data_IF_897500436052
#
_entry.id   IF_897500436052
#
_cell.length_a   1.000
_cell.length_b   1.000
_cell.length_c   1.000
_cell.angle_alpha   90.00
_cell.angle_beta   90.00
_cell.angle_gamma   90.00
#
_symmetry.space_group_name_H-M   'P 1'
#
loop_
_entity.id
_entity.type
_entity.pdbx_description
1 polymer ?
#
# COMPACT_ATOMS: atom_id res chain seq x y z
N UNK A 1 89.41 16.07 22.82
CA UNK A 1 89.46 15.98 21.77
C UNK A 1 88.17 14.75 20.82
N UNK A 2 87.60 15.90 19.84
CA UNK A 2 86.48 15.04 18.86
C UNK A 2 85.32 14.13 19.64
N UNK A 3 84.11 13.76 19.18
CA UNK A 3 83.32 15.04 18.61
C UNK A 3 81.81 14.35 19.14
N UNK A 4 80.53 15.19 19.17
CA UNK A 4 79.30 15.18 19.61
C UNK A 4 78.56 15.25 18.19
N UNK A 5 77.54 14.31 18.20
CA UNK A 5 75.94 14.69 17.90
C UNK A 5 75.67 13.72 16.18
N UNK A 6 75.04 12.83 16.79
CA UNK A 6 73.62 12.13 16.32
C UNK A 6 72.91 12.57 14.77
N UNK A 7 72.27 12.18 13.88
CA UNK A 7 70.97 12.85 13.22
C UNK A 7 70.75 11.42 12.58
N UNK A 8 69.20 11.17 13.13
CA UNK A 8 68.13 10.46 12.25
C UNK A 8 67.76 9.96 10.84
N UNK A 9 67.71 9.17 10.91
CA UNK A 9 66.03 9.30 9.48
C UNK A 9 66.13 8.35 8.59
N UNK A 10 65.47 7.59 8.44
CA UNK A 10 64.44 6.33 7.43
C UNK A 10 65.18 6.28 6.59
N UNK A 11 64.60 4.67 6.04
CA UNK A 11 65.28 3.80 4.78
C UNK A 11 63.79 4.20 4.28
N UNK A 12 64.22 4.36 2.38
CA UNK A 12 62.83 4.24 1.88
C UNK A 12 62.06 3.17 1.41
N UNK A 13 61.67 2.46 1.01
CA UNK A 13 60.65 1.58 1.09
C UNK A 13 60.02 1.86 -0.50
N UNK A 14 60.29 1.42 -1.03
CA UNK A 14 59.92 1.68 -2.70
C UNK A 14 58.23 1.49 -2.74
N UNK A 15 57.58 1.85 -3.26
CA UNK A 15 55.68 1.96 -3.57
C UNK A 15 55.86 1.58 -5.09
N UNK A 16 55.97 0.52 -5.13
CA UNK A 16 55.57 -0.85 -5.77
C UNK A 16 53.95 0.06 -6.45
N UNK A 17 53.57 0.98 -7.73
CA UNK A 17 52.27 1.01 -8.00
C UNK A 17 51.61 0.35 -8.05
N UNK A 18 50.20 -1.01 -7.74
CA UNK A 18 49.71 -1.72 -8.13
C UNK A 18 48.30 -0.87 -8.25
N UNK A 19 47.40 -0.23 -9.40
CA UNK A 19 46.60 0.53 -10.46
C UNK A 19 45.46 -1.44 -9.75
N UNK A 20 44.51 -0.63 -8.80
CA UNK A 20 43.00 -1.09 -9.41
C UNK A 20 42.27 -0.90 -9.88
N UNK A 21 42.57 -1.48 -11.11
CA UNK A 21 41.33 -1.64 -12.27
C UNK A 21 39.88 -2.18 -11.52
N UNK A 22 38.96 -1.59 -11.53
CA UNK A 22 37.86 -1.87 -11.39
C UNK A 22 36.97 -3.01 -12.78
N UNK A 23 37.02 -4.26 -12.22
CA UNK A 23 36.27 -4.87 -13.21
C UNK A 23 34.68 -4.52 -12.91
N UNK A 24 34.12 -3.47 -14.41
CA UNK A 24 32.62 -3.24 -14.55
C UNK A 24 32.23 -4.49 -15.58
N UNK A 25 31.30 -5.05 -14.31
CA UNK A 25 30.36 -6.39 -14.82
C UNK A 25 28.92 -5.87 -15.41
N UNK A 26 29.07 -5.36 -16.61
CA UNK A 26 27.82 -4.80 -17.55
C UNK A 26 26.68 -5.97 -17.55
N UNK A 27 26.33 -6.14 -16.67
CA UNK A 27 25.03 -6.96 -17.14
C UNK A 27 23.92 -6.66 -17.94
N UNK A 28 24.30 -7.32 -19.43
CA UNK A 28 23.41 -6.55 -20.52
C UNK A 28 22.14 -7.29 -19.99
N UNK A 29 21.03 -6.31 -19.71
CA UNK A 29 19.85 -7.03 -20.06
C UNK A 29 19.43 -7.30 -21.36
N UNK A 30 19.14 -9.03 -21.29
CA UNK A 30 18.71 -9.47 -22.24
C UNK A 30 16.93 -9.55 -22.88
N UNK A 31 16.73 -8.50 -23.76
CA UNK A 31 15.02 -8.61 -24.15
C UNK A 31 14.74 -9.54 -24.73
N UNK A 32 13.56 -10.06 -23.50
CA UNK A 32 13.06 -11.32 -24.12
C UNK A 32 12.27 -10.73 -25.25
N UNK A 33 12.00 -11.49 -26.45
CA UNK A 33 11.44 -10.83 -27.58
C UNK A 33 10.13 -12.40 -27.87
N UNK A 34 8.76 -11.99 -28.27
CA UNK A 34 8.65 -12.83 -28.77
C UNK A 34 8.51 -13.39 -29.79
N UNK A 35 8.14 -15.27 -30.58
CA UNK A 35 8.49 -15.48 -31.54
C UNK A 35 8.37 -14.74 -32.88
N UNK A 36 7.66 -13.61 -32.79
CA UNK A 36 7.32 -12.48 -33.27
C UNK A 36 8.23 -11.56 -33.56
N UNK A 37 9.22 -11.28 -32.38
CA UNK A 37 9.78 -10.38 -32.53
C UNK A 37 9.27 -8.98 -31.80
N UNK A 38 8.26 -9.27 -31.39
CA UNK A 38 7.60 -7.94 -30.52
C UNK A 38 8.44 -8.05 -28.61
N UNK A 39 8.92 -6.80 -28.57
CA UNK A 39 9.57 -6.72 -27.22
C UNK A 39 8.23 -7.08 -26.31
N UNK A 40 8.47 -7.98 -25.31
CA UNK A 40 7.55 -8.49 -24.13
C UNK A 40 8.48 -7.59 -23.21
N UNK A 41 7.28 -6.20 -23.17
CA UNK A 41 7.49 -5.13 -21.66
C UNK A 41 7.13 -6.01 -20.89
N UNK A 42 8.15 -6.22 -19.90
CA UNK A 42 8.33 -7.23 -18.58
C UNK A 42 7.56 -6.30 -17.25
N UNK A 43 6.08 -6.12 -17.26
CA UNK A 43 5.45 -5.61 -16.39
C UNK A 43 6.30 -6.16 -15.03
N UNK A 44 6.19 -5.22 -14.22
CA UNK A 44 6.92 -4.87 -13.29
C UNK A 44 6.05 -5.54 -12.21
N UNK A 45 6.63 -6.26 -11.09
CA UNK A 45 6.25 -6.92 -10.30
C UNK A 45 6.57 -6.81 -9.00
N UNK A 46 5.21 -6.82 -7.82
CA UNK A 46 5.78 -6.24 -6.68
C UNK A 46 6.90 -7.57 -6.08
N UNK A 47 8.08 -6.47 -5.54
CA UNK A 47 9.34 -6.86 -5.10
C UNK A 47 9.06 -8.19 -3.52
N UNK A 48 8.14 -7.45 -2.55
CA UNK A 48 7.94 -7.76 -1.21
C UNK A 48 8.01 -7.08 -0.60
N UNK A 49 8.90 -5.65 -0.96
CA UNK A 49 9.52 -5.04 -0.13
C UNK A 49 7.91 -3.58 0.48
N UNK A 50 6.88 -4.26 0.97
CA UNK A 50 5.66 -2.90 1.33
C UNK A 50 6.21 -1.34 1.58
N UNK A 51 7.19 -1.46 2.16
CA UNK A 51 7.64 -0.03 2.40
C UNK A 51 8.39 0.92 1.65
N UNK A 52 8.72 -0.46 0.28
CA UNK A 52 9.64 0.69 -0.51
C UNK A 52 8.46 1.16 -1.92
N UNK A 53 7.35 -0.40 -1.53
CA UNK A 53 6.31 0.30 -2.72
C UNK A 53 4.70 0.16 -2.32
N UNK A 54 4.58 0.49 -1.06
CA UNK A 54 3.37 1.30 -0.25
C UNK A 54 3.85 2.07 0.79
N UNK A 55 4.87 3.67 0.25
CA UNK A 55 4.90 4.26 1.17
C UNK A 55 4.43 5.48 0.73
N UNK A 56 3.10 5.78 -0.47
CA UNK A 56 2.85 7.38 -0.86
C UNK A 56 2.64 8.28 0.33
N UNK A 57 2.84 9.71 0.18
CA UNK A 57 2.96 10.57 0.62
C UNK A 57 1.45 10.86 1.18
N UNK A 58 1.85 11.57 2.44
CA UNK A 58 0.35 11.96 2.73
C UNK A 58 -0.70 12.96 2.26
N UNK A 59 0.49 13.96 1.68
CA UNK A 59 -0.10 15.26 0.80
C UNK A 59 -0.53 14.76 -0.73
N UNK A 60 0.26 13.67 -1.25
CA UNK A 60 -0.32 13.20 -2.20
C UNK A 60 -1.53 12.29 -2.16
N UNK A 61 -1.89 11.32 -0.87
CA UNK A 61 -3.57 11.50 -0.86
C UNK A 61 -4.43 12.18 -0.58
N UNK A 62 -3.91 13.44 0.41
CA UNK A 62 -4.78 14.53 0.64
C UNK A 62 -5.19 15.38 -0.95
N UNK A 63 -4.21 15.33 -1.38
CA UNK A 63 -4.19 16.29 -2.72
C UNK A 63 -5.66 15.20 -3.86
N UNK A 64 -5.45 14.17 -3.51
CA UNK A 64 -6.45 13.53 -4.65
C UNK A 64 -7.88 13.36 -3.93
N UNK A 65 -7.48 13.29 -2.38
CA UNK A 65 -9.02 12.95 -1.69
C UNK A 65 -9.40 14.53 -1.67
N UNK A 66 -8.94 15.58 -1.79
CA UNK A 66 -9.59 17.01 -1.85
C UNK A 66 -10.35 16.92 -3.02
N UNK A 67 -9.36 16.47 -4.30
CA UNK A 67 -9.86 16.75 -5.60
C UNK A 67 -11.10 15.98 -6.25
N UNK A 68 -11.57 15.19 -5.38
CA UNK A 68 -12.22 13.69 -5.99
C UNK A 68 -13.10 13.92 -5.22
N UNK A 69 -13.31 14.03 -4.15
CA UNK A 69 -13.82 13.87 -2.93
C UNK A 69 -15.26 14.99 -2.88
N UNK A 70 -16.10 14.68 -1.73
CA UNK A 70 -17.05 15.29 -1.07
C UNK A 70 -16.42 16.59 -0.16
N UNK A 71 -17.27 17.47 0.05
CA UNK A 71 -16.78 18.24 1.44
C UNK A 71 -17.04 17.64 2.80
N UNK A 72 -15.65 17.91 3.68
CA UNK A 72 -15.96 17.05 5.08
C UNK A 72 -17.26 17.25 5.49
N UNK A 73 -17.70 16.77 6.38
CA UNK A 73 -19.24 16.47 6.77
C UNK A 73 -18.45 17.02 8.27
N UNK A 74 -20.05 17.30 9.18
CA UNK A 74 -19.39 17.49 11.09
C UNK A 74 -20.33 16.52 11.23
N UNK A 75 -21.16 15.99 10.81
CA UNK A 75 -21.83 14.53 11.58
C UNK A 75 -22.26 13.62 10.87
N UNK A 76 -22.71 12.51 11.39
CA UNK A 76 -23.04 10.95 10.30
C UNK A 76 -24.40 11.97 9.82
N UNK A 77 -25.13 12.25 10.57
CA UNK A 77 -26.44 12.85 9.31
C UNK A 77 -26.58 13.46 8.58
N UNK A 78 -25.00 14.49 8.40
CA UNK A 78 -24.78 15.02 6.61
C UNK A 78 -24.92 14.36 5.55
N UNK A 79 -24.93 13.14 5.60
CA UNK A 79 -24.86 12.02 4.48
C UNK A 79 -26.22 12.21 3.60
N UNK A 80 -27.30 12.68 4.49
CA UNK A 80 -28.82 12.89 3.58
C UNK A 80 -28.31 14.08 2.80
N UNK A 81 -27.53 14.77 2.80
CA UNK A 81 -27.57 16.13 2.21
C UNK A 81 -26.98 15.86 1.06
N UNK A 82 -25.69 14.78 0.75
CA UNK A 82 -24.63 14.31 -0.21
C UNK A 82 -25.03 12.86 -0.96
N UNK A 83 -26.55 12.19 -0.74
CA UNK A 83 -26.90 11.07 -1.13
C UNK A 83 -26.81 10.81 -2.45
N UNK A 84 -26.50 12.07 -3.47
CA UNK A 84 -26.37 11.75 -4.68
C UNK A 84 -24.93 11.70 -5.13
N UNK A 85 -23.78 12.08 -4.09
CA UNK A 85 -22.57 11.64 -4.62
C UNK A 85 -22.18 10.92 -3.83
N UNK A 86 -22.67 9.91 -2.68
CA UNK A 86 -21.80 9.39 -1.70
C UNK A 86 -22.89 7.69 -2.32
N UNK A 87 -22.14 6.67 -2.87
CA UNK A 87 -22.36 5.17 -2.31
C UNK A 87 -22.54 4.47 -0.90
N UNK A 88 -23.32 4.04 -0.39
CA UNK A 88 -23.53 3.18 0.98
C UNK A 88 -23.22 2.15 0.42
N UNK A 89 -21.99 1.59 1.10
CA UNK A 89 -21.42 -0.05 0.64
C UNK A 89 -22.15 -0.89 1.60
N UNK A 90 -22.56 -2.28 0.96
CA UNK A 90 -23.44 -3.43 2.07
C UNK A 90 -22.00 -3.49 2.66
N UNK A 91 -23.01 -3.95 3.78
CA UNK A 91 -21.95 -4.10 5.18
C UNK A 91 -21.32 -5.64 4.89
N UNK A 92 -22.13 -6.54 4.29
CA UNK A 92 -21.14 -7.81 3.61
C UNK A 92 -21.96 -8.64 2.17
N UNK A 93 -20.63 -8.71 1.10
CA UNK A 93 -20.93 -9.38 0.29
C UNK A 93 -20.24 -10.94 -0.07
N UNK A 94 -20.19 -11.09 -1.08
CA UNK A 94 -19.14 -12.49 -1.33
C UNK A 94 -17.92 -12.05 -1.42
N UNK A 95 -17.68 -11.07 -1.52
CA UNK A 95 -16.25 -10.13 -1.98
C UNK A 95 -15.24 -9.75 -1.23
N UNK A 96 -16.36 -9.34 0.01
CA UNK A 96 -15.81 -8.53 1.11
C UNK A 96 -16.47 -8.54 2.52
N UNK A 97 -16.01 -8.31 3.60
CA UNK A 97 -17.06 -8.09 4.76
C UNK A 97 -16.89 -6.74 5.67
N UNK A 98 -17.89 -6.12 5.56
CA UNK A 98 -17.19 -4.94 6.74
C UNK A 98 -16.84 -4.94 8.03
N UNK A 99 -15.92 -4.20 8.39
CA UNK A 99 -15.52 -4.48 9.98
C UNK A 99 -16.24 -3.55 11.01
N UNK A 100 -16.64 -3.62 12.03
CA UNK A 100 -17.18 -3.11 12.93
C UNK A 100 -16.89 -1.93 13.05
N UNK A 101 -17.37 -0.89 12.00
CA UNK A 101 -17.02 0.94 12.26
C UNK A 101 -17.72 1.70 12.46
N UNK A 102 -16.64 1.45 14.02
CA UNK A 102 -16.78 2.49 15.47
C UNK A 102 -16.63 3.69 15.04
N UNK A 103 -15.72 4.42 14.14
CA UNK A 103 -15.06 5.40 13.58
C UNK A 103 -15.33 5.94 12.53
N UNK A 104 -16.38 5.42 11.54
CA UNK A 104 -16.34 5.37 9.97
C UNK A 104 -17.99 5.46 9.99
N UNK A 105 -18.07 5.91 8.54
CA UNK A 105 -19.62 5.30 8.11
C UNK A 105 -19.32 4.87 6.76
N UNK A 106 -20.54 3.96 6.49
CA UNK A 106 -20.27 2.98 5.17
C UNK A 106 -20.91 3.77 3.50
N UNK A 107 -19.70 4.81 3.77
CA UNK A 107 -20.22 5.47 2.46
C UNK A 107 -19.06 6.32 1.60
N UNK A 108 -18.92 5.82 0.45
CA UNK A 108 -17.69 6.05 -0.55
C UNK A 108 -18.21 7.06 -1.66
N UNK A 109 -17.24 7.91 -2.31
CA UNK A 109 -17.73 8.53 -3.60
C UNK A 109 -17.60 7.43 -4.85
N UNK A 110 -18.63 7.75 -6.04
CA UNK A 110 -18.61 6.58 -6.84
C UNK A 110 -17.29 6.42 -7.24
N UNK A 111 -16.23 7.02 -7.38
CA UNK A 111 -15.00 6.15 -8.18
C UNK A 111 -13.99 5.43 -7.19
N UNK A 112 -14.37 6.15 -5.52
CA UNK A 112 -13.82 5.16 -4.72
C UNK A 112 -14.55 3.69 -4.38
N UNK A 113 -15.80 3.54 -4.58
CA UNK A 113 -16.54 2.27 -4.51
C UNK A 113 -16.25 1.31 -5.26
N UNK A 114 -15.94 2.05 -6.93
CA UNK A 114 -16.09 1.19 -8.11
C UNK A 114 -14.24 0.44 -7.98
N UNK A 115 -13.49 1.42 -7.58
CA UNK A 115 -11.98 1.14 -7.06
C UNK A 115 -11.90 -0.03 -5.83
N UNK A 116 -12.42 0.00 -4.58
CA UNK A 116 -12.74 -0.67 -4.13
C UNK A 116 -13.62 -2.24 -4.40
N UNK A 117 -14.21 -2.03 -5.34
CA UNK A 117 -15.14 -3.46 -5.41
C UNK A 117 -13.97 -4.32 -6.55
N UNK A 118 -13.10 -3.25 -7.23
CA UNK A 118 -12.13 -3.56 -8.62
C UNK A 118 -11.17 -4.72 -7.56
N UNK A 119 -10.36 -4.24 -6.00
CA UNK A 119 -9.29 -4.59 -5.44
C UNK A 119 -9.96 -6.22 -4.83
N UNK A 120 -11.23 -6.05 -4.15
CA UNK A 120 -12.21 -6.99 -3.85
C UNK A 120 -11.84 -8.64 -4.71
N UNK A 121 -12.52 -7.82 -6.09
CA UNK A 121 -12.66 -8.90 -7.31
C UNK A 121 -11.59 -9.78 -7.52
N UNK A 122 -10.23 -8.78 -7.92
CA UNK A 122 -8.89 -8.97 -8.50
C UNK A 122 -8.28 -9.98 -7.48
N UNK A 123 -8.35 -9.56 -5.78
CA UNK A 123 -7.87 -10.52 -5.15
C UNK A 123 -8.52 -11.97 -5.19
N UNK A 124 -10.20 -12.28 -4.82
CA UNK A 124 -10.56 -13.46 -5.25
C UNK A 124 -10.30 -14.16 -6.52
N UNK A 125 -10.04 -13.60 -7.37
CA UNK A 125 -9.55 -13.91 -8.75
C UNK A 125 -7.97 -14.15 -8.84
N UNK A 126 -6.92 -13.48 -8.40
CA UNK A 126 -5.55 -14.02 -7.99
C UNK A 126 -5.72 -14.89 -7.09
N UNK A 127 -6.55 -15.19 -5.88
CA UNK A 127 -6.57 -16.80 -5.31
C UNK A 127 -7.29 -17.72 -5.92
N UNK A 128 -8.00 -17.72 -7.16
CA UNK A 128 -8.54 -18.67 -7.67
C UNK A 128 -7.62 -19.02 -8.65
N UNK A 129 -6.53 -17.97 -9.53
CA UNK A 129 -5.70 -18.54 -10.28
C UNK A 129 -4.51 -18.71 -9.44
N UNK A 130 -4.13 -19.08 -8.26
CA UNK A 130 -2.98 -19.01 -7.71
C UNK A 130 -3.55 -20.72 -7.33
N UNK A 131 -4.92 -21.46 -7.07
CA UNK A 131 -5.23 -22.78 -6.18
C UNK A 131 -4.80 -22.73 -4.69
N UNK A 132 -5.74 -21.11 -4.61
CA UNK A 132 -5.48 -20.79 -3.36
C UNK A 132 -7.09 -21.35 -2.77
N UNK A 133 -7.52 -21.25 -1.41
CA UNK A 133 -8.86 -21.00 -0.84
C UNK A 133 -9.29 -19.96 -1.05
N UNK A 134 -10.54 -19.26 -1.09
CA UNK A 134 -11.15 -18.05 -1.07
C UNK A 134 -11.17 -17.59 0.11
N UNK A 135 -10.73 -16.26 0.28
CA UNK A 135 -11.20 -15.56 1.65
C UNK A 135 -11.84 -13.61 1.33
N UNK A 136 -12.42 -13.43 2.02
CA UNK A 136 -13.02 -12.24 1.29
C UNK A 136 -11.97 -11.36 2.27
N UNK A 137 -12.41 -9.81 2.04
CA UNK A 137 -11.44 -8.40 2.35
C UNK A 137 -12.20 -8.25 3.64
N UNK A 138 -11.20 -7.63 4.44
CA UNK A 138 -12.36 -7.18 5.64
C UNK A 138 -11.71 -5.26 5.35
N UNK A 139 -12.86 -4.63 5.45
CA UNK A 139 -12.99 -3.54 5.05
C UNK A 139 -13.08 -2.38 6.41
N UNK A 140 -12.15 -2.03 7.07
CA UNK A 140 -11.91 -1.62 8.04
C UNK A 140 -12.14 -0.08 9.06
N UNK A 141 -12.10 0.93 7.86
CA UNK A 141 -12.19 1.98 7.50
C UNK A 141 -12.79 2.99 6.24
N UNK A 142 -13.59 3.96 6.66
CA UNK A 142 -14.15 4.45 5.47
C UNK A 142 -14.14 5.94 5.30
N UNK A 143 -15.67 6.29 5.24
CA UNK A 143 -15.48 7.66 5.37
C UNK A 143 -16.05 8.54 7.03
N UNK A 144 -15.11 9.59 7.28
CA UNK A 144 -15.19 9.90 8.05
C UNK A 144 -15.74 11.21 8.84
N UNK A 145 -16.68 11.60 9.97
CA UNK A 145 -16.97 13.21 10.04
C UNK A 145 -16.09 13.79 11.13
N UNK A 146 -15.90 14.98 10.96
CA UNK A 146 -15.84 15.52 11.78
C UNK A 146 -15.53 15.33 13.51
N UNK A 147 -17.03 14.85 13.99
CA UNK A 147 -17.45 13.72 14.94
C UNK A 147 -16.65 12.78 15.30
N UNK A 148 -16.61 12.42 14.15
CA UNK A 148 -15.76 10.93 13.95
C UNK A 148 -14.42 11.27 14.98
N UNK A 149 -13.48 11.81 13.57
CA UNK A 149 -11.94 12.72 14.06
C UNK A 149 -11.58 12.84 15.64
N UNK A 150 -12.86 13.61 16.15
CA UNK A 150 -12.68 14.12 17.30
C UNK A 150 -12.70 13.27 18.18
N UNK A 151 -13.47 11.93 18.46
CA UNK A 151 -13.58 10.80 19.28
C UNK A 151 -12.39 9.88 19.23
N UNK A 152 -11.72 9.80 17.72
CA UNK A 152 -10.69 9.30 17.48
C UNK A 152 -8.97 9.95 17.85
N UNK A 153 -9.17 10.92 17.70
CA UNK A 153 -7.76 11.77 18.62
C UNK A 153 -7.83 11.63 19.69
N UNK A 154 -8.84 12.00 20.72
CA UNK A 154 -8.87 11.80 22.52
C UNK A 154 -8.55 10.94 22.37
N UNK A 155 -8.66 9.57 21.46
CA UNK A 155 -7.57 8.39 22.01
C UNK A 155 -6.29 7.57 21.33
N UNK A 156 -6.49 8.56 20.83
CA UNK A 156 -4.92 8.36 19.52
C UNK A 156 -4.44 9.52 19.16
N UNK A 157 -3.24 9.66 20.07
CA UNK A 157 -2.14 10.89 19.81
C UNK A 157 -1.64 10.79 18.06
N UNK A 158 -1.74 9.64 17.80
CA UNK A 158 -1.27 9.63 16.25
C UNK A 158 -2.29 9.59 15.01
N UNK A 159 -3.72 9.77 15.64
CA UNK A 159 -4.66 10.56 14.33
C UNK A 159 -4.38 12.01 13.82
N UNK A 160 -4.43 11.74 13.18
CA UNK A 160 -3.79 13.47 12.39
C UNK A 160 -5.17 14.33 12.39
N UNK A 161 -5.66 15.46 12.42
CA UNK A 161 -7.10 16.00 12.37
C UNK A 161 -7.33 16.22 10.77
N UNK A 162 -6.14 16.14 10.10
CA UNK A 162 -6.15 16.26 8.56
C UNK A 162 -6.17 14.99 7.60
N UNK A 163 -7.57 14.03 8.20
CA UNK A 163 -7.71 12.83 7.43
C UNK A 163 -8.53 12.81 6.19
N UNK A 164 -7.84 11.63 5.36
CA UNK A 164 -8.25 11.93 3.46
C UNK A 164 -9.12 11.00 3.94
N UNK A 165 -9.92 10.45 4.71
CA UNK A 165 -11.20 10.38 5.36
C UNK A 165 -12.38 10.23 4.91
N UNK A 166 -11.78 12.02 5.55
CA UNK A 166 -13.01 13.15 5.32
C UNK A 166 -14.00 13.22 3.87
N UNK A 167 -13.50 13.14 3.20
CA UNK A 167 -13.83 12.91 1.82
C UNK A 167 -14.34 12.21 1.00
N UNK A 168 -14.28 10.62 1.65
CA UNK A 168 -15.28 9.94 1.27
C UNK A 168 -14.45 9.25 0.41
N UNK A 169 -13.36 9.30 -0.39
CA UNK A 169 -12.86 8.81 -1.45
C UNK A 169 -11.54 8.21 -0.77
N UNK A 170 -10.95 7.72 0.19
CA UNK A 170 -10.44 6.66 0.82
C UNK A 170 -10.72 5.63 1.96
N UNK A 171 -10.02 4.61 1.90
CA UNK A 171 -10.92 3.30 2.43
C UNK A 171 -9.32 2.15 3.18
N UNK A 172 -9.77 1.81 4.49
CA UNK A 172 -8.79 0.78 4.72
C UNK A 172 -9.07 -0.68 4.57
N UNK A 173 -8.10 -1.40 4.15
CA UNK A 173 -8.43 -3.09 4.34
C UNK A 173 -7.22 -3.32 5.23
N UNK A 174 -7.43 -4.67 5.73
CA UNK A 174 -6.86 -5.41 6.47
C UNK A 174 -6.07 -6.05 6.04
N UNK A 175 -4.76 -5.91 6.29
CA UNK A 175 -3.64 -7.20 5.77
C UNK A 175 -3.19 -8.37 6.83
N UNK A 176 -4.21 -8.55 8.19
CA UNK A 176 -3.69 -9.53 8.92
C UNK A 176 -5.05 -9.93 8.76
N UNK A 177 -6.53 -9.73 8.83
CA UNK A 177 -7.51 -10.02 9.05
C UNK A 177 -7.97 -10.67 7.84
N UNK A 178 -8.55 -11.71 7.48
CA UNK A 178 -9.53 -12.15 5.98
C UNK A 178 -10.42 -13.50 6.87
N UNK A 179 -11.70 -13.32 5.97
CA UNK A 179 -12.58 -14.39 6.49
C UNK A 179 -12.58 -15.24 5.61
N UNK A 180 -12.37 -16.72 6.05
CA UNK A 180 -12.83 -17.71 4.86
C UNK A 180 -13.75 -17.96 4.37
N UNK A 181 -14.45 -18.10 2.74
CA UNK A 181 -15.48 -18.27 2.14
C UNK A 181 -16.27 -19.65 2.55
N UNK A 182 -15.13 -20.40 2.69
CA UNK A 182 -15.58 -22.27 2.82
C UNK A 182 -14.36 -22.56 4.43
N UNK A 183 -15.06 -22.48 5.15
CA UNK A 183 -14.18 -23.11 6.55
C UNK A 183 -13.72 -24.19 5.80
N UNK A 184 -12.57 -24.50 5.40
CA UNK A 184 -11.95 -25.70 5.58
C UNK A 184 -10.44 -25.59 6.44
N UNK A 185 -10.85 -26.24 7.54
CA UNK A 185 -9.81 -26.82 8.83
C UNK A 185 -8.71 -27.27 8.26
N UNK A 186 -8.52 -28.29 7.14
CA UNK A 186 -7.18 -28.79 6.51
C UNK A 186 -6.47 -27.79 5.81
N UNK A 187 -6.98 -26.84 5.04
CA UNK A 187 -6.26 -25.94 3.88
C UNK A 187 -6.58 -24.15 4.55
N UNK A 188 -6.15 -23.99 5.91
CA UNK A 188 -6.19 -22.79 6.19
C UNK A 188 -4.80 -22.05 5.03
N UNK A 189 -5.10 -20.73 4.91
CA UNK A 189 -3.40 -20.02 3.87
C UNK A 189 -3.20 -19.00 5.33
N UNK A 190 -1.91 -19.06 5.46
CA UNK A 190 -1.69 -18.39 6.40
C UNK A 190 -1.61 -16.56 5.90
N UNK A 191 -2.51 -15.55 7.37
CA UNK A 191 -2.33 -14.32 7.10
C UNK A 191 -1.23 -13.71 5.81
N UNK A 192 -0.17 -14.20 6.04
CA UNK A 192 1.33 -12.78 5.12
C UNK A 192 1.00 -13.60 3.61
N UNK A 193 0.65 -15.29 3.46
CA UNK A 193 0.31 -15.39 2.13
C UNK A 193 -0.83 -14.32 1.24
N UNK A 194 -1.76 -14.61 2.19
CA UNK A 194 -3.24 -13.71 1.45
C UNK A 194 -2.53 -11.99 1.40
N UNK A 195 -2.10 -11.48 2.44
CA UNK A 195 -1.31 -10.29 2.47
C UNK A 195 -0.44 -9.71 1.46
N UNK A 196 0.15 -11.16 0.64
CA UNK A 196 1.51 -10.90 -0.36
C UNK A 196 0.31 -10.89 -1.46
N UNK A 197 -0.78 -11.56 -1.67
CA UNK A 197 -1.77 -11.38 -2.87
C UNK A 197 -2.30 -9.99 -2.88
N UNK A 198 -3.02 -9.83 -1.80
CA UNK A 198 -3.54 -8.40 -1.36
C UNK A 198 -3.12 -7.54 -2.55
N UNK A 199 -1.23 -7.30 -1.74
CA UNK A 199 -0.25 -6.46 -2.30
C UNK A 199 0.43 -6.43 -3.71
N UNK A 200 -0.16 -7.57 -4.57
CA UNK A 200 0.72 -7.76 -5.90
C UNK A 200 -0.75 -7.05 -6.40
N UNK A 201 -1.96 -6.90 -6.01
CA UNK A 201 -3.29 -6.50 -6.60
C UNK A 201 -3.05 -4.92 -6.78
N UNK A 202 -2.97 -4.95 -5.31
CA UNK A 202 -2.49 -3.25 -5.19
C UNK A 202 -1.80 -2.37 -5.84
N UNK A 203 -0.36 -2.98 -5.98
CA UNK A 203 0.73 -2.85 -6.49
C UNK A 203 0.25 -2.73 -8.25
N UNK A 204 -0.17 -3.99 -8.77
CA UNK A 204 -0.93 -3.69 -10.37
C UNK A 204 -1.87 -2.39 -10.62
N UNK A 205 -2.36 -1.86 -9.13
CA UNK A 205 -3.70 -0.94 -9.66
C UNK A 205 -2.75 0.38 -9.17
N UNK A 206 -2.11 0.25 -8.61
CA UNK A 206 -1.07 1.30 -8.18
C UNK A 206 -0.13 2.02 -9.32
N UNK A 207 0.16 1.01 -10.10
CA UNK A 207 0.71 1.37 -11.67
C UNK A 207 0.06 1.65 -12.35
N UNK A 208 -1.32 1.47 -12.41
CA UNK A 208 -2.38 1.47 -13.49
C UNK A 208 -2.41 3.09 -13.21
N UNK A 209 -2.21 3.95 -11.93
CA UNK A 209 -2.36 5.19 -11.66
C UNK A 209 -3.66 5.09 -10.82
N UNK A 210 -4.55 4.01 -10.83
CA UNK A 210 -5.83 4.30 -10.10
C UNK A 210 -5.91 4.59 -8.56
N UNK A 211 -5.14 4.15 -7.84
CA UNK A 211 -4.85 4.69 -6.49
C UNK A 211 -3.48 5.53 -5.64
N UNK A 212 -3.64 5.85 -4.93
CA UNK A 212 -2.33 5.70 -4.07
C UNK A 212 -2.32 4.99 -2.44
N UNK A 213 -1.40 4.18 -2.00
CA UNK A 213 -1.28 3.34 -0.89
C UNK A 213 -0.29 3.25 0.04
N UNK A 214 -0.74 3.54 1.25
CA UNK A 214 0.42 3.26 2.51
C UNK A 214 0.02 1.59 3.14
N UNK A 215 0.87 1.26 3.70
CA UNK A 215 0.80 0.04 4.08
C UNK A 215 1.37 0.83 5.71
N UNK A 216 0.45 0.88 6.85
CA UNK A 216 0.00 0.94 7.77
C UNK A 216 0.26 0.06 9.02
N UNK A 217 1.30 -0.28 9.21
CA UNK A 217 2.00 -1.75 10.37
C UNK A 217 1.18 -1.34 11.37
N UNK A 218 0.94 0.12 12.33
CA UNK A 218 0.22 0.31 13.33
C UNK A 218 -1.13 0.06 13.70
N UNK A 219 -1.97 -0.08 12.66
CA UNK A 219 -3.30 -0.26 12.53
C UNK A 219 -3.78 -1.19 11.50
N UNK A 220 -2.51 -2.21 10.90
CA UNK A 220 -2.42 -3.34 10.51
C UNK A 220 -3.85 -3.20 9.08
N UNK A 221 -3.77 -2.14 8.35
CA UNK A 221 -4.60 -1.80 7.08
C UNK A 221 -3.67 -1.56 5.90
N UNK A 222 -3.71 -1.53 5.17
CA UNK A 222 -3.51 -0.53 3.71
C UNK A 222 -4.54 0.81 3.68
N UNK A 223 -4.03 1.71 4.02
CA UNK A 223 -4.49 2.84 3.37
C UNK A 223 -4.27 3.05 2.09
N UNK A 224 -5.68 3.33 1.45
CA UNK A 224 -5.68 3.23 0.05
C UNK A 224 -7.18 4.60 -0.03
N UNK A 225 -6.12 5.43 -1.24
CA UNK A 225 -6.96 6.45 -1.65
C UNK A 225 -7.05 6.30 -3.59
N UNK A 226 -8.24 6.52 -4.00
CA UNK A 226 -8.87 6.74 -5.45
C UNK A 226 -7.75 8.04 -5.93
N UNK A 227 -7.78 8.04 -7.34
CA UNK A 227 -7.15 8.52 -8.53
C UNK A 227 -7.78 8.95 -9.48
#
# INVERSE_FOLDING_TARGET
MYFRWMLLVSLPFLILCCGKGKAETTETAETVKTARGIPLERKQRFSGNYNKEFNDLQDAHLSAATALGISPMALRNDTLKLKDELVRLPDELELYKMYDLTHSIPFLVPSAAQLFVDITRNFRDSLYSKDLPLYRLYLTSILRTDEDLSILTKRNINASENSTHRYGTTFDISWKRFDPVMPDSIRQVPPERLKLVLAQVLFDLKNQQRCYVKHERKQACFHITAR
#
